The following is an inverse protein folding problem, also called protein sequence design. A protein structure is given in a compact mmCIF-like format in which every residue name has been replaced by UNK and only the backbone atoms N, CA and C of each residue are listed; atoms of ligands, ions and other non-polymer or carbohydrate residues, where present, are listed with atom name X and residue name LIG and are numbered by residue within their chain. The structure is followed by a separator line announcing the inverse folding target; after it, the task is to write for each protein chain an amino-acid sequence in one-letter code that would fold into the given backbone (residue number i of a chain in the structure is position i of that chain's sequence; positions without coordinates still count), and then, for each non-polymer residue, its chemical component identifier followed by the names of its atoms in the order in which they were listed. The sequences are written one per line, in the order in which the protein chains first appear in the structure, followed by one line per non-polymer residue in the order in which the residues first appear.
data_IF_987459882129
#
_entry.id   IF_987459882129
#
_cell.length_a   1.000
_cell.length_b   1.000
_cell.length_c   1.000
_cell.angle_alpha   90.00
_cell.angle_beta   90.00
_cell.angle_gamma   90.00
#
_symmetry.space_group_name_H-M   'P 1'
#
loop_
_entity.id
_entity.type
_entity.pdbx_description
1 polymer ?
#
# COMPACT_ATOMS: atom_id res chain seq x y z
N UNK A 1 -39.24 18.20 -3.66
CA UNK A 1 -38.26 19.04 -4.44
C UNK A 1 -36.76 18.73 -4.43
N UNK A 2 -36.06 17.31 -4.08
CA UNK A 2 -34.60 17.55 -4.44
C UNK A 2 -34.11 17.20 -5.46
N UNK A 3 -35.02 15.97 -6.16
CA UNK A 3 -34.72 15.74 -7.44
C UNK A 3 -34.22 16.57 -8.83
N UNK A 4 -34.19 17.86 -8.78
CA UNK A 4 -34.31 18.93 -9.66
C UNK A 4 -32.82 19.67 -9.48
N UNK A 5 -32.30 19.80 -8.20
CA UNK A 5 -30.63 20.25 -7.82
C UNK A 5 -29.77 19.03 -8.33
N UNK A 6 -29.74 17.86 -8.13
CA UNK A 6 -29.09 16.94 -8.91
C UNK A 6 -28.44 16.65 -10.05
N UNK A 7 -30.25 17.20 -10.82
CA UNK A 7 -29.46 16.77 -12.45
C UNK A 7 -29.05 17.86 -13.23
N UNK A 8 -29.07 19.74 -12.21
CA UNK A 8 -28.78 20.33 -13.07
C UNK A 8 -26.65 20.51 -12.51
N UNK A 9 -26.24 19.68 -11.64
CA UNK A 9 -25.07 19.58 -11.19
C UNK A 9 -24.50 18.31 -12.08
N UNK A 10 -25.12 17.92 -13.15
CA UNK A 10 -24.86 17.21 -14.10
C UNK A 10 -23.95 17.69 -15.28
N UNK A 11 -24.12 18.92 -15.55
CA UNK A 11 -23.73 19.48 -17.04
C UNK A 11 -22.25 20.29 -16.81
N UNK A 12 -21.78 20.67 -15.59
CA UNK A 12 -19.88 20.70 -15.70
C UNK A 12 -19.06 20.45 -16.58
N UNK A 13 -18.34 21.62 -17.13
CA UNK A 13 -17.70 21.13 -18.90
C UNK A 13 -16.23 19.96 -17.84
N UNK A 14 -16.51 20.46 -16.83
CA UNK A 14 -14.86 19.79 -16.11
C UNK A 14 -15.21 18.10 -15.42
N UNK A 15 -16.49 17.91 -15.55
CA UNK A 15 -17.03 16.55 -14.64
C UNK A 15 -16.80 15.70 -15.88
N UNK A 16 -16.98 16.07 -17.42
CA UNK A 16 -16.85 15.84 -18.69
C UNK A 16 -15.61 15.01 -18.70
N UNK A 17 -14.49 15.90 -18.73
CA UNK A 17 -12.80 15.52 -19.06
C UNK A 17 -12.37 14.50 -17.97
N UNK A 18 -12.87 14.47 -16.98
CA UNK A 18 -12.86 13.47 -16.11
C UNK A 18 -13.40 11.91 -16.30
N UNK A 19 -15.05 12.22 -16.57
CA UNK A 19 -15.67 11.50 -17.30
C UNK A 19 -14.70 10.51 -18.64
N UNK A 20 -14.09 11.28 -19.54
CA UNK A 20 -13.52 10.30 -20.70
C UNK A 20 -12.25 10.13 -20.47
N UNK A 21 -11.36 10.83 -19.50
CA UNK A 21 -10.46 10.26 -18.64
C UNK A 21 -10.63 8.98 -18.26
N UNK A 22 -11.57 8.57 -17.34
CA UNK A 22 -12.04 7.06 -16.46
C UNK A 22 -12.72 6.27 -17.61
N UNK A 23 -13.31 6.63 -18.71
CA UNK A 23 -13.70 5.83 -19.70
C UNK A 23 -12.30 5.19 -20.21
N UNK A 24 -11.78 5.80 -20.52
CA UNK A 24 -10.39 5.95 -21.36
C UNK A 24 -9.23 4.89 -20.61
N UNK A 25 -9.59 5.16 -19.39
CA UNK A 25 -8.84 4.18 -18.32
C UNK A 25 -9.78 2.68 -17.86
N UNK A 26 -10.42 2.81 -18.19
CA UNK A 26 -11.36 1.11 -17.99
C UNK A 26 -11.52 0.47 -19.27
N UNK A 27 -11.49 1.30 -20.41
CA UNK A 27 -11.13 0.38 -21.67
C UNK A 27 -12.12 -0.32 -22.21
N UNK A 28 -13.42 0.01 -21.76
CA UNK A 28 -14.31 -1.27 -21.99
C UNK A 28 -15.81 -0.54 -22.65
N UNK A 29 -16.52 -1.56 -23.47
CA UNK A 29 -17.88 -0.58 -23.88
C UNK A 29 -18.60 0.00 -22.93
N UNK A 30 -19.64 0.68 -23.40
CA UNK A 30 -20.32 1.30 -22.73
C UNK A 30 -21.57 0.42 -22.20
N UNK A 31 -21.62 0.35 -21.20
CA UNK A 31 -22.54 -0.76 -20.44
C UNK A 31 -22.21 -1.70 -20.26
N UNK A 32 -21.21 -2.15 -19.87
CA UNK A 32 -20.44 -3.29 -19.49
C UNK A 32 -20.82 -3.18 -17.79
N UNK A 33 -20.42 -4.40 -17.22
CA UNK A 33 -20.96 -4.38 -15.48
C UNK A 33 -19.49 -4.05 -15.31
N UNK A 34 -19.10 -3.22 -14.13
CA UNK A 34 -17.82 -2.72 -13.32
C UNK A 34 -18.38 -2.86 -11.98
N UNK A 35 -17.53 -3.41 -11.08
CA UNK A 35 -17.73 -3.47 -9.91
C UNK A 35 -16.27 -2.22 -9.26
N UNK A 36 -17.32 -1.34 -8.51
CA UNK A 36 -16.68 -0.31 -7.70
C UNK A 36 -16.43 -0.19 -6.18
N UNK A 37 -14.97 -0.92 -6.29
CA UNK A 37 -14.38 -0.72 -4.60
C UNK A 37 -14.83 0.41 -3.81
N UNK A 38 -15.54 0.59 -2.53
CA UNK A 38 -15.95 1.62 -2.19
C UNK A 38 -15.90 1.45 -0.76
N UNK A 39 -14.75 2.83 -0.62
CA UNK A 39 -14.07 2.38 0.85
C UNK A 39 -14.88 3.76 2.18
N UNK A 40 -15.72 4.10 1.40
CA UNK A 40 -16.39 5.39 2.26
C UNK A 40 -15.46 6.48 2.36
N UNK A 41 -14.43 6.34 1.44
CA UNK A 41 -13.61 7.63 1.41
C UNK A 41 -14.10 8.56 0.03
N UNK A 42 -13.43 10.00 -0.29
CA UNK A 42 -13.58 10.98 -1.60
C UNK A 42 -13.13 9.71 -2.50
N UNK A 43 -11.97 9.23 -2.61
CA UNK A 43 -11.85 8.89 -3.75
C UNK A 43 -12.33 7.55 -4.58
N UNK A 44 -12.34 6.97 -3.83
CA UNK A 44 -13.21 5.51 -3.73
C UNK A 44 -14.82 5.78 -4.67
N UNK A 45 -15.42 7.13 -3.92
CA UNK A 45 -16.77 7.66 -4.23
C UNK A 45 -16.18 8.43 -5.53
N UNK A 46 -15.60 9.23 -6.23
CA UNK A 46 -15.32 9.50 -7.47
C UNK A 46 -15.20 8.79 -8.38
N UNK A 47 -14.43 7.40 -8.23
CA UNK A 47 -14.35 6.42 -8.92
C UNK A 47 -15.89 5.62 -9.61
N UNK A 48 -16.68 5.37 -8.62
CA UNK A 48 -17.82 5.10 -8.37
C UNK A 48 -18.47 6.01 -9.78
N UNK A 49 -18.89 7.59 -8.96
CA UNK A 49 -19.54 8.38 -9.45
C UNK A 49 -18.99 8.86 -10.83
N UNK A 50 -17.70 8.57 -11.85
CA UNK A 50 -17.27 8.44 -12.73
C UNK A 50 -17.70 7.71 -13.83
N UNK A 51 -17.72 6.47 -13.45
CA UNK A 51 -18.03 5.09 -13.82
C UNK A 51 -19.02 5.30 -14.30
N UNK A 52 -20.79 5.81 -13.27
CA UNK A 52 -22.01 5.47 -13.83
C UNK A 52 -22.17 6.60 -14.89
N UNK A 53 -21.95 7.53 -14.65
CA UNK A 53 -21.38 8.72 -16.01
C UNK A 53 -21.04 8.42 -16.91
N UNK A 54 -19.81 7.99 -16.90
CA UNK A 54 -19.22 7.19 -17.79
C UNK A 54 -20.37 6.38 -19.05
N UNK A 55 -21.47 6.10 -18.04
CA UNK A 55 -22.17 4.55 -18.97
C UNK A 55 -21.78 3.30 -18.48
N UNK A 56 -21.27 2.94 -17.60
CA UNK A 56 -21.29 1.75 -17.45
C UNK A 56 -22.18 0.83 -16.28
N UNK A 57 -22.68 -0.17 -15.94
CA UNK A 57 -23.53 -0.70 -15.26
C UNK A 57 -22.68 -1.42 -13.87
N UNK A 58 -22.77 -0.09 -13.14
CA UNK A 58 -21.84 -0.31 -12.02
C UNK A 58 -22.20 -0.41 -10.53
N UNK A 59 -21.49 -1.72 -9.96
CA UNK A 59 -22.19 -2.08 -8.65
C UNK A 59 -20.92 -1.58 -7.38
N UNK A 60 -21.80 -1.21 -6.59
CA UNK A 60 -20.76 -0.51 -5.51
C UNK A 60 -20.60 -1.80 -4.18
N UNK A 61 -19.34 -2.03 -4.32
CA UNK A 61 -19.23 -2.96 -2.98
C UNK A 61 -17.87 -2.70 -1.77
N UNK A 62 -18.35 -2.64 -1.23
CA UNK A 62 -17.81 -2.24 0.60
C UNK A 62 -16.98 -3.37 1.11
N UNK A 63 -15.93 -3.83 1.14
CA UNK A 63 -15.40 -4.96 2.41
C UNK A 63 -15.24 -4.01 4.21
N UNK A 64 -16.47 -4.83 4.74
CA UNK A 64 -16.05 -4.99 6.35
C UNK A 64 -14.96 -5.61 6.70
N UNK A 65 -13.77 -4.65 6.67
CA UNK A 65 -12.60 -5.21 7.20
C UNK A 65 -12.19 -5.35 9.14
N UNK A 66 -12.98 -4.78 9.34
CA UNK A 66 -13.29 -4.69 11.02
C UNK A 66 -13.81 -3.83 11.64
N UNK A 67 -14.17 -4.21 12.85
CA UNK A 67 -15.28 -3.72 13.64
C UNK A 67 -14.24 -2.70 14.72
N UNK A 68 -14.68 -1.37 14.73
CA UNK A 68 -14.39 -0.71 15.63
C UNK A 68 -14.52 -0.68 17.03
N UNK A 69 -15.30 -0.75 17.20
CA UNK A 69 -16.30 -0.51 18.45
C UNK A 69 -16.07 -1.93 19.27
N UNK A 70 -15.32 -3.40 18.52
CA UNK A 70 -14.61 -4.75 19.35
C UNK A 70 -13.44 -4.16 20.02
N UNK A 71 -12.69 -3.48 18.74
CA UNK A 71 -11.51 -2.99 18.73
C UNK A 71 -11.14 -1.69 20.08
N UNK A 72 -11.97 -0.86 20.64
CA UNK A 72 -10.87 0.17 21.06
C UNK A 72 -12.31 -0.06 22.72
N UNK A 73 -13.30 -1.03 22.81
CA UNK A 73 -14.12 -0.61 24.37
C UNK A 73 -14.90 0.55 24.20
N UNK A 74 -15.28 1.44 23.23
CA UNK A 74 -15.58 3.35 23.51
C UNK A 74 -16.98 3.35 23.04
N UNK A 75 -18.30 3.19 23.94
CA UNK A 75 -19.01 3.60 23.12
C UNK A 75 -19.26 4.79 22.63
N UNK A 76 -18.93 4.84 21.05
CA UNK A 76 -19.10 6.08 20.21
C UNK A 76 -18.34 5.93 19.65
N UNK A 77 -16.83 5.13 19.68
CA UNK A 77 -16.19 4.57 18.29
C UNK A 77 -16.59 4.23 16.99
N UNK A 78 -17.31 4.66 15.95
CA UNK A 78 -18.05 4.08 15.08
C UNK A 78 -16.94 4.32 13.91
N UNK A 79 -16.00 4.52 13.26
CA UNK A 79 -15.75 4.84 12.32
C UNK A 79 -15.72 3.88 11.21
N UNK A 80 -15.26 2.23 11.18
CA UNK A 80 -15.72 1.20 10.26
C UNK A 80 -17.45 1.33 10.05
N UNK A 81 -17.60 1.78 11.04
CA UNK A 81 -19.70 1.77 10.56
C UNK A 81 -19.89 3.55 9.79
N UNK A 82 -18.94 4.28 10.28
CA UNK A 82 -19.13 5.47 9.31
C UNK A 82 -18.91 5.57 8.18
N UNK A 83 -17.37 4.83 7.72
CA UNK A 83 -17.19 4.37 6.07
C UNK A 83 -17.89 3.66 5.77
N UNK A 84 -18.70 2.79 6.11
CA UNK A 84 -19.84 2.09 5.28
C UNK A 84 -20.84 2.94 5.38
N UNK A 85 -21.45 3.39 6.22
CA UNK A 85 -22.56 4.59 5.96
C UNK A 85 -22.10 5.02 4.89
N UNK A 86 -21.28 5.72 5.05
CA UNK A 86 -20.55 7.23 3.77
C UNK A 86 -20.63 6.45 2.21
N UNK A 87 -20.01 5.17 2.70
CA UNK A 87 -20.42 4.64 1.23
C UNK A 87 -21.64 4.43 0.51
N UNK A 88 -22.62 3.91 1.52
CA UNK A 88 -23.67 3.47 1.14
C UNK A 88 -24.45 5.08 0.85
N UNK A 89 -24.87 5.71 1.52
CA UNK A 89 -25.36 7.28 1.52
C UNK A 89 -24.70 7.85 0.23
N UNK A 90 -22.87 7.38 -0.16
CA UNK A 90 -22.92 7.81 -1.66
C UNK A 90 -23.14 6.95 -2.89
N UNK A 91 -23.24 5.58 -2.70
CA UNK A 91 -24.29 4.81 -3.55
C UNK A 91 -25.50 5.15 -3.86
N UNK A 92 -26.13 5.73 -2.96
CA UNK A 92 -27.77 5.89 -3.03
C UNK A 92 -27.74 7.56 -3.58
N UNK A 93 -26.74 7.90 -3.51
CA UNK A 93 -26.77 9.56 -4.08
C UNK A 93 -26.25 9.63 -5.52
N UNK A 94 -25.34 8.34 -5.52
CA UNK A 94 -25.05 8.35 -7.37
C UNK A 94 -25.91 7.32 -7.92
N UNK A 95 -27.14 6.85 -7.65
CA UNK A 95 -27.80 5.76 -8.11
C UNK A 95 -27.57 4.46 -8.52
N UNK A 96 -26.36 4.29 -8.09
CA UNK A 96 -25.82 2.54 -8.22
C UNK A 96 -26.42 1.52 -6.92
N UNK A 97 -26.23 0.45 -7.36
CA UNK A 97 -26.43 -0.90 -6.22
C UNK A 97 -25.44 -0.81 -5.44
N UNK A 98 -25.77 -1.01 -3.99
CA UNK A 98 -24.18 -1.04 -3.32
C UNK A 98 -24.63 -2.28 -2.22
N UNK A 99 -23.31 -3.22 -1.96
CA UNK A 99 -23.11 -4.13 -1.19
C UNK A 99 -22.27 -4.17 -0.31
N UNK A 100 -22.34 -4.63 1.28
CA UNK A 100 -21.28 -4.82 2.34
C UNK A 100 -21.30 -6.34 2.09
N UNK A 101 -19.99 -6.64 2.44
CA UNK A 101 -19.33 -8.21 2.49
C UNK A 101 -18.83 -8.05 3.78
N UNK A 102 -19.21 -8.95 4.62
CA UNK A 102 -18.43 -9.22 5.72
C UNK A 102 -16.74 -10.08 5.47
N UNK A 103 -15.72 -9.18 5.87
CA UNK A 103 -14.57 -9.88 5.44
C UNK A 103 -13.61 -10.04 6.82
N UNK A 104 -14.10 -9.21 8.00
CA UNK A 104 -13.42 -9.27 9.60
C UNK A 104 -12.37 -10.54 9.84
N UNK A 105 -12.88 -11.51 9.39
CA UNK A 105 -11.86 -12.90 10.12
C UNK A 105 -10.98 -12.93 9.02
N UNK A 106 -10.94 -12.60 8.07
CA UNK A 106 -10.27 -12.62 6.44
C UNK A 106 -8.86 -11.63 6.57
N UNK A 107 -9.62 -10.47 7.01
CA UNK A 107 -8.43 -9.42 7.28
C UNK A 107 -8.24 -9.41 8.45
N UNK A 108 -8.62 -10.35 9.60
CA UNK A 108 -7.70 -10.65 10.70
C UNK A 108 -6.74 -11.56 10.48
N UNK A 109 -7.01 -12.53 9.74
CA UNK A 109 -6.05 -13.36 10.09
C UNK A 109 -4.71 -13.80 8.77
N UNK A 110 -4.99 -12.37 7.72
CA UNK A 110 -4.16 -12.46 6.33
C UNK A 110 -3.68 -11.42 6.65
N UNK A 111 -3.61 -10.12 7.37
CA UNK A 111 -3.52 -8.62 7.45
C UNK A 111 -2.52 -8.66 9.06
N UNK A 112 -3.71 -8.70 10.19
CA UNK A 112 -3.57 -8.28 11.08
C UNK A 112 -2.65 -8.92 12.18
N UNK A 113 -2.89 -10.38 11.65
CA UNK A 113 -1.83 -11.22 12.23
C UNK A 113 -0.42 -11.72 11.99
N UNK A 114 -0.64 -11.69 10.36
CA UNK A 114 1.12 -11.65 9.60
C UNK A 114 1.28 -10.16 10.64
N UNK A 115 0.57 -9.01 10.41
CA UNK A 115 1.31 -7.76 10.87
C UNK A 115 1.99 -7.89 12.20
N UNK A 116 1.35 -8.16 13.59
CA UNK A 116 1.87 -8.27 14.36
C UNK A 116 3.01 -9.70 14.28
N UNK A 117 2.70 -11.16 13.71
CA UNK A 117 4.09 -11.66 13.18
C UNK A 117 5.53 -10.71 12.92
N UNK A 118 5.32 -10.14 12.40
CA UNK A 118 6.02 -9.57 11.23
C UNK A 118 6.94 -8.82 12.63
N UNK A 119 6.48 -8.03 13.51
CA UNK A 119 7.21 -7.12 14.44
C UNK A 119 7.62 -8.40 15.47
N UNK A 120 7.21 -9.52 15.67
CA UNK A 120 7.73 -10.50 16.44
C UNK A 120 9.16 -10.57 15.82
N UNK A 121 9.64 -10.61 14.50
CA UNK A 121 10.65 -11.50 13.81
C UNK A 121 11.50 -10.34 13.65
N UNK A 122 10.99 -8.87 14.43
CA UNK A 122 11.89 -7.60 14.05
C UNK A 122 11.70 -6.74 12.93
N UNK A 123 11.09 -7.27 11.69
CA UNK A 123 10.60 -7.07 10.88
C UNK A 123 9.43 -5.96 11.19
N UNK A 124 9.58 -4.72 9.72
CA UNK A 124 8.58 -3.56 9.84
C UNK A 124 7.63 -4.04 8.66
N UNK A 125 6.37 -4.47 9.15
CA UNK A 125 5.66 -4.30 7.98
C UNK A 125 4.54 -3.57 6.90
N UNK A 126 3.98 -3.53 5.65
CA UNK A 126 3.49 -2.62 5.25
C UNK A 126 1.93 -3.67 5.01
N UNK A 127 1.58 -3.68 6.09
CA UNK A 127 -0.22 -4.12 5.75
C UNK A 127 -0.77 -4.10 4.63
N UNK A 128 -0.95 -2.79 4.50
CA UNK A 128 -1.71 -2.51 3.03
C UNK A 128 -1.04 -3.32 2.30
N UNK A 129 -0.05 -4.05 1.57
CA UNK A 129 0.32 -4.27 0.43
C UNK A 129 -0.44 -5.75 0.74
N UNK A 130 -0.47 -6.26 1.56
CA UNK A 130 -1.02 -7.54 2.16
C UNK A 130 -2.26 -7.24 2.05
N UNK A 131 -2.86 -6.48 2.42
CA UNK A 131 -4.02 -6.11 1.78
C UNK A 131 -5.32 -6.24 0.41
N UNK A 132 -4.01 -5.28 -0.22
CA UNK A 132 -3.89 -5.40 -1.59
C UNK A 132 -4.17 -6.55 -2.07
N UNK A 133 -2.98 -7.50 -1.84
CA UNK A 133 -2.71 -8.59 -2.49
C UNK A 133 -3.92 -9.41 -2.19
N UNK A 134 -4.31 -9.80 -0.86
CA UNK A 134 -4.85 -10.75 -0.38
C UNK A 134 -6.24 -10.67 -0.43
N UNK A 135 -6.61 -9.39 0.26
CA UNK A 135 -8.25 -9.09 0.60
C UNK A 135 -8.90 -8.50 -0.41
N UNK A 136 -7.83 -7.14 -0.87
CA UNK A 136 -8.89 -6.46 -2.03
C UNK A 136 -8.92 -7.37 -4.03
N UNK A 137 -7.51 -7.57 -3.89
CA UNK A 137 -7.59 -7.96 -5.09
C UNK A 137 -7.79 -9.58 -5.93
N UNK A 138 -7.93 -10.50 -4.18
CA UNK A 138 -8.28 -11.85 -4.68
C UNK A 138 -9.14 -11.94 -4.60
N UNK A 139 -9.94 -11.76 -3.29
CA UNK A 139 -10.85 -12.53 -3.22
C UNK A 139 -11.89 -11.26 -3.71
N UNK A 140 -12.14 -10.17 -3.49
CA UNK A 140 -12.97 -9.37 -4.15
C UNK A 140 -12.85 -9.32 -5.73
N UNK A 141 -12.00 -9.81 -6.31
CA UNK A 141 -11.92 -9.76 -7.63
C UNK A 141 -12.81 -11.40 -8.31
N UNK A 142 -12.68 -12.75 -7.24
CA UNK A 142 -13.55 -13.37 -6.98
C UNK A 142 -15.21 -12.82 -7.04
N UNK A 143 -15.60 -12.14 -6.05
CA UNK A 143 -16.71 -12.24 -6.18
C UNK A 143 -17.25 -11.50 -7.41
N UNK A 144 -16.40 -10.10 -7.69
CA UNK A 144 -16.76 -9.20 -9.41
C UNK A 144 -16.85 -10.29 -10.38
N UNK A 145 -16.20 -11.44 -9.97
CA UNK A 145 -16.26 -12.57 -11.59
C UNK A 145 -17.26 -12.92 -11.29
N UNK A 146 -17.76 -13.81 -10.06
CA UNK A 146 -18.98 -14.19 -10.09
C UNK A 146 -20.60 -13.70 -10.01
N UNK A 147 -20.49 -11.63 -9.51
CA UNK A 147 -21.31 -11.29 -10.26
C UNK A 147 -21.16 -11.04 -11.58
N UNK A 148 -20.39 -11.54 -12.57
CA UNK A 148 -20.30 -10.95 -13.73
C UNK A 148 -20.16 -9.80 -14.64
N UNK A 149 -19.29 -9.11 -13.94
CA UNK A 149 -18.53 -8.16 -13.73
C UNK A 149 -17.23 -8.06 -14.76
N UNK A 150 -17.10 -7.23 -15.61
CA UNK A 150 -16.11 -6.97 -17.01
C UNK A 150 -14.84 -6.97 -16.22
N UNK A 151 -14.77 -5.70 -15.22
CA UNK A 151 -14.11 -5.50 -14.38
C UNK A 151 -14.51 -5.19 -13.17
N UNK A 152 -13.24 -5.15 -11.90
CA UNK A 152 -13.32 -4.05 -10.88
C UNK A 152 -12.14 -2.59 -11.02
N UNK A 153 -13.14 -1.78 -10.02
CA UNK A 153 -12.25 -0.16 -10.44
C UNK A 153 -12.01 -0.06 -8.89
N UNK A 154 -11.01 0.91 -8.85
CA UNK A 154 -10.79 1.11 -7.44
C UNK A 154 -9.86 2.37 -7.22
N UNK A 155 -10.21 3.61 -6.68
CA UNK A 155 -9.53 4.58 -6.37
C UNK A 155 -8.35 4.44 -5.94
N UNK A 156 -7.23 3.77 -6.10
CA UNK A 156 -5.71 3.83 -6.49
C UNK A 156 -5.29 4.77 -7.32
N UNK A 157 -4.40 5.14 -6.74
CA UNK A 157 -3.86 6.40 -7.93
C UNK A 157 -2.34 5.56 -8.55
N UNK A 158 -2.47 5.15 -9.86
CA UNK A 158 -1.84 4.33 -10.68
C UNK A 158 -2.26 4.18 -12.02
N UNK A 159 -1.80 4.02 -13.15
CA UNK A 159 -1.94 3.77 -14.33
C UNK A 159 -2.37 2.38 -15.05
N UNK A 160 -3.05 1.76 -15.58
CA UNK A 160 -2.90 0.49 -16.06
C UNK A 160 -2.93 0.59 -17.80
N UNK A 161 -1.88 0.37 -18.38
CA UNK A 161 -1.92 0.56 -19.68
C UNK A 161 -1.70 -1.09 -20.51
N UNK A 162 -2.00 -1.16 -21.40
CA UNK A 162 -1.80 -2.28 -22.63
C UNK A 162 -0.82 -2.48 -23.12
N UNK A 163 0.20 -3.33 -23.00
CA UNK A 163 1.69 -3.22 -23.47
C UNK A 163 1.68 -4.37 -24.23
N UNK A 164 2.93 -4.74 -25.44
CA UNK A 164 3.04 -6.07 -26.09
C UNK A 164 2.59 -7.31 -25.69
N UNK A 165 3.31 -7.22 -23.90
CA UNK A 165 3.42 -8.44 -23.42
C UNK A 165 1.99 -8.72 -22.35
N UNK A 166 1.03 -7.87 -21.99
CA UNK A 166 -0.12 -7.84 -21.50
C UNK A 166 -0.24 -6.39 -20.64
N UNK A 167 -1.06 -6.70 -19.76
CA UNK A 167 -0.82 -5.64 -19.07
C UNK A 167 -0.07 -4.89 -18.30
N UNK A 168 0.14 -3.90 -18.07
CA UNK A 168 1.50 -3.19 -17.24
C UNK A 168 0.78 -1.70 -16.11
N UNK A 169 1.52 -1.82 -15.00
CA UNK A 169 1.16 -1.37 -14.19
C UNK A 169 2.27 0.39 -14.75
N UNK A 170 1.53 1.16 -13.77
CA UNK A 170 2.47 2.27 -14.09
C UNK A 170 2.31 3.20 -13.08
N UNK A 171 3.34 4.34 -12.72
CA UNK A 171 3.29 5.39 -11.77
C UNK A 171 1.99 6.15 -11.96
N UNK A 172 1.42 6.72 -11.01
CA UNK A 172 0.02 7.76 -11.02
C UNK A 172 0.92 9.01 -11.89
N UNK A 173 -0.16 9.83 -12.88
CA UNK A 173 0.41 11.24 -13.18
C UNK A 173 0.66 12.14 -12.32
N UNK A 174 0.14 11.96 -11.06
CA UNK A 174 0.29 12.94 -10.13
C UNK A 174 1.59 12.19 -9.27
N UNK A 175 2.94 12.47 -8.76
CA UNK A 175 4.03 12.00 -8.64
C UNK A 175 3.51 11.58 -6.66
N UNK A 176 2.93 12.69 -6.19
CA UNK A 176 2.73 13.19 -5.21
C UNK A 176 1.63 12.12 -4.46
N UNK A 177 0.89 11.64 -5.39
CA UNK A 177 -0.15 11.04 -5.27
C UNK A 177 -0.02 9.15 -5.39
N UNK A 178 0.88 9.33 -6.04
CA UNK A 178 1.57 7.94 -6.58
C UNK A 178 1.31 6.87 -5.75
N UNK A 179 0.36 5.48 -5.86
CA UNK A 179 0.56 4.13 -4.89
C UNK A 179 0.68 3.10 -5.45
N UNK A 180 1.67 3.18 -6.70
CA UNK A 180 2.46 1.96 -7.49
C UNK A 180 3.35 1.01 -6.23
N UNK A 181 4.11 1.82 -5.23
CA UNK A 181 4.76 0.97 -3.96
C UNK A 181 4.06 -0.04 -3.23
N UNK A 182 2.23 0.42 -3.13
CA UNK A 182 0.96 -0.59 -2.27
C UNK A 182 0.73 -1.47 -3.40
N UNK A 183 1.15 -1.27 -4.67
CA UNK A 183 0.11 -2.38 -5.56
C UNK A 183 1.36 -3.44 -6.76
N UNK A 184 2.87 -3.24 -6.28
CA UNK A 184 3.62 -4.44 -6.53
C UNK A 184 3.26 -5.87 -6.72
N UNK A 185 3.01 -5.88 -5.70
CA UNK A 185 2.65 -7.39 -5.43
C UNK A 185 0.84 -7.87 -5.78
N UNK A 186 0.57 -6.90 -6.77
CA UNK A 186 -0.70 -7.56 -8.03
C UNK A 186 0.31 -8.43 -9.41
N UNK A 187 -0.81 -9.27 -9.27
CA UNK A 187 -0.80 -10.46 -10.47
C UNK A 187 -0.42 -9.67 -11.46
N UNK A 188 -0.41 -10.39 -12.39
CA UNK A 188 -0.97 -10.54 -14.11
C UNK A 188 -2.30 -10.37 -14.21
N UNK A 189 -3.05 -11.31 -13.78
CA UNK A 189 -4.30 -11.44 -13.87
C UNK A 189 -4.68 -10.82 -13.13
N UNK A 190 -4.59 -10.45 -11.76
CA UNK A 190 -5.11 -8.91 -11.65
C UNK A 190 -5.31 -8.16 -12.26
N UNK A 191 -4.07 -7.50 -11.90
CA UNK A 191 -3.66 -6.45 -13.85
C UNK A 191 -4.61 -6.65 -14.38
N UNK A 192 -5.08 -7.42 -15.05
CA UNK A 192 -5.88 -7.31 -16.22
C UNK A 192 -7.36 -6.95 -15.91
N UNK A 193 -7.47 -7.33 -15.03
CA UNK A 193 -8.70 -7.37 -14.36
C UNK A 193 -9.67 -6.04 -13.34
N UNK A 194 -7.85 -5.34 -12.80
CA UNK A 194 -8.32 -3.63 -12.75
C UNK A 194 -8.27 -2.76 -13.30
N UNK A 195 -9.15 -1.74 -12.36
CA UNK A 195 -9.23 -0.36 -13.18
C UNK A 195 -8.88 0.56 -12.67
N UNK A 196 -8.29 1.45 -12.95
CA UNK A 196 -7.54 2.83 -12.28
C UNK A 196 -8.49 4.22 -12.78
N UNK A 197 -9.49 4.05 -12.24
CA UNK A 197 -10.30 5.57 -13.24
C UNK A 197 -9.40 7.23 -12.95
N UNK A 198 -8.46 7.08 -11.57
CA UNK A 198 -8.04 8.33 -11.23
C UNK A 198 -6.83 8.24 -11.36
N UNK A 199 -5.63 7.45 -11.85
CA UNK A 199 -4.52 7.60 -12.19
C UNK A 199 -3.97 8.30 -13.47
N UNK A 200 -4.71 8.81 -13.65
CA UNK A 200 -4.27 10.22 -14.52
C UNK A 200 -4.67 11.07 -14.33
N UNK A 201 -5.69 11.43 -13.21
CA UNK A 201 -5.95 13.00 -12.73
C UNK A 201 -5.42 13.39 -11.50
N UNK A 202 -5.07 14.50 -11.27
CA UNK A 202 -4.43 15.22 -10.19
C UNK A 202 -5.61 15.05 -9.08
N UNK A 203 -5.01 14.83 -7.53
CA UNK A 203 -5.97 15.04 -6.30
C UNK A 203 -7.24 16.06 -6.21
N UNK A 204 -6.10 17.50 -6.42
CA UNK A 204 -7.26 18.83 -7.24
C UNK A 204 -8.18 18.34 -8.05
N UNK A 205 -7.86 17.80 -8.74
CA UNK A 205 -8.93 17.37 -10.35
C UNK A 205 -10.16 16.62 -9.38
N UNK A 206 -9.71 15.41 -8.79
CA UNK A 206 -10.48 14.75 -8.27
C UNK A 206 -11.35 15.41 -7.05
N UNK A 207 -10.82 16.05 -6.01
CA UNK A 207 -11.31 16.83 -5.27
C UNK A 207 -12.63 17.60 -6.09
N UNK A 208 -12.25 18.46 -6.83
CA UNK A 208 -13.29 19.06 -7.57
C UNK A 208 -14.12 18.21 -8.29
N UNK A 209 -14.44 17.42 -9.06
CA UNK A 209 -15.11 16.23 -8.88
C UNK A 209 -15.88 16.06 -8.09
N UNK A 210 -15.45 15.65 -6.92
CA UNK A 210 -16.49 15.67 -6.16
C UNK A 210 -17.25 16.89 -5.21
N UNK A 211 -16.89 17.92 -5.46
CA UNK A 211 -17.40 19.01 -5.34
C UNK A 211 -18.78 18.97 -6.17
N UNK A 212 -18.34 18.99 -7.75
CA UNK A 212 -19.20 19.44 -8.96
C UNK A 212 -20.37 18.28 -8.78
N UNK A 213 -20.12 16.69 -7.98
CA UNK A 213 -20.92 15.97 -7.99
C UNK A 213 -21.65 16.36 -6.99
N UNK A 214 -21.63 16.90 -5.87
CA UNK A 214 -22.29 17.44 -4.76
C UNK A 214 -22.12 16.04 -3.70
N UNK A 215 -21.19 15.34 -4.06
CA UNK A 215 -20.96 14.52 -2.73
C UNK A 215 -20.66 14.95 -1.61
N UNK A 216 -21.26 14.70 -0.40
CA UNK A 216 -21.14 15.17 0.78
C UNK A 216 -19.81 14.64 1.50
N UNK A 217 -18.61 14.20 1.10
CA UNK A 217 -17.94 13.65 1.22
C UNK A 217 -16.46 14.59 0.50
N UNK A 218 -16.68 15.60 -0.15
CA UNK A 218 -15.94 15.92 -0.45
C UNK A 218 -14.19 16.57 0.18
N UNK A 219 -14.78 17.01 1.37
CA UNK A 219 -14.20 17.85 2.15
C UNK A 219 -13.46 16.53 3.09
N UNK A 220 -14.05 14.78 3.11
CA UNK A 220 -13.29 14.38 4.46
C UNK A 220 -11.91 13.98 3.44
N UNK A 221 -10.94 13.90 4.90
CA UNK A 221 -9.28 14.11 4.86
C UNK A 221 -9.37 12.75 4.32
N UNK A 222 -8.00 12.49 3.43
CA UNK A 222 -7.03 11.25 3.39
C UNK A 222 -6.75 10.52 4.52
N UNK A 223 -7.15 9.44 4.65
CA UNK A 223 -6.64 8.25 5.17
C UNK A 223 -4.78 8.01 5.79
N UNK A 224 -4.09 8.57 6.49
CA UNK A 224 -2.84 8.78 6.88
C UNK A 224 -2.61 7.69 6.69
N UNK A 225 -2.89 6.96 7.88
CA UNK A 225 -2.58 5.91 9.14
C UNK A 225 -2.68 4.84 8.48
N UNK A 226 -2.18 3.40 9.17
CA UNK A 226 -2.79 1.91 9.28
C UNK A 226 -4.31 1.80 9.45
N UNK A 227 -5.12 1.33 8.82
CA UNK A 227 -6.78 1.46 8.85
C UNK A 227 -6.80 0.96 10.24
N UNK A 228 -6.38 -0.03 10.78
CA UNK A 228 -7.02 -0.63 12.23
C UNK A 228 -5.69 -0.57 13.47
N UNK A 229 -4.87 0.40 13.02
CA UNK A 229 -3.87 1.11 14.28
C UNK A 229 -4.89 2.47 15.07
N UNK A 230 -5.66 2.76 15.43
CA UNK A 230 -6.17 3.63 16.15
C UNK A 230 -5.02 4.74 16.89
N UNK A 231 -5.34 6.13 16.73
CA UNK A 231 -4.14 6.70 17.03
C UNK A 231 -2.97 6.78 16.79
N UNK A 232 -2.65 6.40 15.67
CA UNK A 232 -1.19 5.62 15.01
C UNK A 232 -0.01 5.28 16.33
N UNK A 233 -0.68 4.11 17.22
CA UNK A 233 -0.24 3.48 17.70
C UNK A 233 0.02 1.88 17.26
N UNK A 234 0.79 1.38 16.93
CA UNK A 234 0.90 0.23 16.52
C UNK A 234 1.13 -1.24 17.79
N UNK A 235 1.92 -0.46 18.44
CA UNK A 235 2.18 -1.37 19.47
C UNK A 235 0.98 -1.89 20.68
N UNK A 236 -0.20 -0.85 20.44
CA UNK A 236 -1.35 -1.05 21.27
C UNK A 236 -1.69 -2.07 20.89
N UNK A 237 -1.66 -2.70 19.34
CA UNK A 237 -2.23 -3.46 18.45
C UNK A 237 -1.68 -5.02 19.04
N UNK A 238 -0.26 -4.89 18.59
CA UNK A 238 0.90 -5.97 18.66
C UNK A 238 0.57 -6.48 20.33
N UNK A 239 0.61 -5.88 21.26
CA UNK A 239 0.91 -6.20 22.90
C UNK A 239 -0.47 -6.70 22.90
N UNK A 240 -1.93 -5.89 22.17
CA UNK A 240 -3.10 -6.98 22.72
C UNK A 240 -2.99 -8.29 21.60
N UNK A 241 -2.49 -8.66 20.31
CA UNK A 241 -2.42 -9.62 20.30
C UNK A 241 -1.31 -10.49 20.19
N UNK A 242 -0.30 -10.29 20.79
CA UNK A 242 0.91 -10.72 21.17
C UNK A 242 1.23 -10.65 22.32
N UNK A 243 0.84 -10.94 23.68
CA UNK A 243 1.12 -10.09 24.72
C UNK A 243 2.31 -10.89 24.71
N UNK A 244 2.98 -11.89 24.86
CA UNK A 244 4.30 -13.33 25.15
C UNK A 244 5.33 -12.05 23.85
N UNK A 245 5.11 -11.26 23.43
CA UNK A 245 6.47 -10.35 22.51
C UNK A 245 7.04 -9.01 23.18
N UNK A 246 6.36 -8.84 24.34
CA UNK A 246 6.55 -8.15 25.43
C UNK A 246 7.69 -8.82 26.66
N UNK A 247 8.79 -9.41 26.11
CA UNK A 247 9.78 -9.58 26.63
C UNK A 247 11.26 -8.83 26.61
N UNK A 248 11.23 -8.12 28.03
CA UNK A 248 12.51 -7.99 28.01
C UNK A 248 14.42 -8.47 27.38
N UNK A 249 14.68 -7.34 27.22
CA UNK A 249 16.39 -7.99 26.38
C UNK A 249 17.21 -6.37 26.34
N UNK A 250 18.33 -6.69 25.98
CA UNK A 250 19.20 -5.82 25.68
C UNK A 250 19.26 -4.32 24.60
N UNK A 251 19.43 -3.25 24.51
CA UNK A 251 19.99 -2.25 24.14
C UNK A 251 21.55 -2.29 23.94
N UNK A 252 22.44 -3.05 22.92
CA UNK A 252 23.59 -3.10 22.36
C UNK A 252 24.19 -2.36 21.40
N UNK A 253 25.19 -1.26 21.79
CA UNK A 253 26.13 -0.79 21.03
C UNK A 253 26.75 -1.65 19.70
N UNK A 254 26.92 -1.38 18.36
CA UNK A 254 27.40 -2.13 17.51
C UNK A 254 29.16 -2.31 17.83
N UNK A 255 29.50 -1.85 19.14
CA UNK A 255 30.94 -2.64 19.34
C UNK A 255 30.82 -3.74 20.10
N UNK A 256 29.57 -3.93 21.05
CA UNK A 256 29.26 -5.09 21.82
C UNK A 256 28.98 -4.32 23.08
N UNK A 257 28.99 -3.46 23.69
CA UNK A 257 29.19 -2.78 24.78
C UNK A 257 26.82 -2.64 24.91
N UNK A 258 26.72 -3.14 25.91
CA UNK A 258 25.20 -2.83 26.91
C UNK A 258 24.91 -1.57 26.98
N UNK A 259 24.13 -0.91 26.53
CA UNK A 259 23.82 0.48 26.73
C UNK A 259 22.67 0.42 27.51
N UNK A 260 21.68 -0.54 27.80
CA UNK A 260 20.42 -0.10 28.75
C UNK A 260 19.32 -1.42 28.01
N UNK A 261 18.31 -1.48 28.89
CA UNK A 261 17.41 -2.42 28.99
C UNK A 261 16.21 -1.97 28.26
N UNK A 262 15.39 -3.05 26.76
CA UNK A 262 14.01 -2.62 26.91
C UNK A 262 13.26 -3.76 27.13
N UNK A 263 11.83 -3.41 27.04
CA UNK A 263 10.87 -4.04 26.85
C UNK A 263 10.06 -5.22 26.39
N UNK A 264 10.61 -5.42 24.97
CA UNK A 264 10.52 -5.55 23.86
C UNK A 264 10.63 -5.01 22.43
N UNK A 265 11.28 -6.05 21.99
CA UNK A 265 11.49 -5.54 20.46
C UNK A 265 10.81 -5.16 19.23
N UNK A 266 9.65 -5.61 19.85
CA UNK A 266 8.35 -4.89 19.18
C UNK A 266 7.97 -3.45 19.11
N UNK A 267 8.95 -3.14 20.16
CA UNK A 267 8.63 -1.46 20.13
C UNK A 267 9.96 -0.45 19.12
N UNK A 268 10.63 -0.97 18.48
CA UNK A 268 11.61 -0.57 17.47
C UNK A 268 11.60 -0.79 16.48
N UNK A 269 11.90 -0.06 15.40
CA UNK A 269 12.13 0.17 13.87
C UNK A 269 13.16 0.50 13.65
N UNK A 270 14.37 -0.33 12.61
CA UNK A 270 15.24 0.45 11.91
C UNK A 270 15.23 1.43 11.53
N UNK A 271 16.11 2.61 12.20
CA UNK A 271 16.46 3.78 11.90
C UNK A 271 15.59 4.90 12.95
N UNK A 272 15.03 4.24 13.60
CA UNK A 272 14.44 5.51 15.03
C UNK A 272 15.60 5.43 15.89
N UNK A 273 15.12 6.50 16.54
CA UNK A 273 16.24 7.55 17.26
C UNK A 273 15.50 8.13 18.62
N UNK A 274 14.36 8.37 18.29
CA UNK A 274 13.20 8.68 19.87
C UNK A 274 12.98 7.37 20.33
N UNK A 275 13.05 7.39 21.90
CA UNK A 275 12.33 6.33 22.83
C UNK A 275 13.71 5.01 23.02
N UNK A 276 14.52 5.25 22.36
CA UNK A 276 16.01 4.52 22.97
C UNK A 276 15.94 4.39 24.74
N UNK A 277 16.06 5.85 25.48
CA UNK A 277 16.15 5.88 26.57
C UNK A 277 17.70 5.26 27.00
N UNK A 278 18.89 5.28 26.36
CA UNK A 278 20.17 5.42 26.50
C UNK A 278 20.74 6.52 26.18
N UNK A 279 21.83 7.04 26.96
CA UNK A 279 22.50 8.64 27.27
C UNK A 279 24.19 8.39 27.13
N UNK A 280 24.51 8.51 25.71
CA UNK A 280 25.77 8.46 25.10
C UNK A 280 26.53 9.43 24.51
N UNK A 281 26.04 10.44 24.99
CA UNK A 281 26.41 11.90 24.13
C UNK A 281 26.41 11.90 23.01
N UNK A 282 26.37 11.48 21.97
CA UNK A 282 26.14 11.52 20.26
C UNK A 282 24.48 10.39 19.87
N UNK A 283 23.80 10.95 19.16
CA UNK A 283 22.91 10.41 18.69
C UNK A 283 22.90 9.09 18.00
N UNK A 284 22.32 8.03 18.18
CA UNK A 284 22.33 6.75 18.40
C UNK A 284 20.53 6.53 16.73
N UNK A 285 20.90 5.19 16.49
CA UNK A 285 20.02 4.39 15.66
C UNK A 285 19.50 3.52 15.96
N UNK A 286 18.84 2.21 15.53
CA UNK A 286 18.28 1.19 15.65
C UNK A 286 18.84 1.25 14.40
N UNK A 287 19.93 -0.06 14.17
CA UNK A 287 20.73 -0.44 13.11
C UNK A 287 20.04 -2.03 12.94
N UNK A 288 20.16 -2.72 13.86
CA UNK A 288 19.39 -4.03 13.65
C UNK A 288 18.32 -4.32 15.00
N UNK A 289 17.56 -5.22 14.22
CA UNK A 289 16.48 -5.76 15.37
C UNK A 289 17.06 -7.06 15.54
N UNK A 290 17.34 -8.05 16.53
CA UNK A 290 17.80 -9.43 16.40
C UNK A 290 16.54 -9.98 17.28
N UNK A 291 15.79 -10.56 17.08
CA UNK A 291 14.37 -10.98 17.72
C UNK A 291 14.67 -12.24 18.37
N UNK A 292 15.65 -13.33 17.83
CA UNK A 292 16.24 -14.55 18.74
C UNK A 292 17.10 -14.56 19.82
N UNK A 293 17.83 -13.15 19.88
CA UNK A 293 18.74 -12.79 20.92
C UNK A 293 17.83 -11.83 21.76
N UNK A 294 16.48 -11.53 21.47
CA UNK A 294 16.30 -10.48 21.70
C UNK A 294 17.13 -9.02 22.61
N UNK A 295 18.13 -8.69 21.51
CA UNK A 295 19.02 -7.60 21.17
C UNK A 295 18.37 -6.45 20.30
N UNK A 296 18.13 -5.14 20.70
CA UNK A 296 17.98 -4.17 19.54
C UNK A 296 19.46 -3.40 19.67
N UNK A 297 19.63 -3.44 18.70
CA UNK A 297 21.25 -3.10 17.89
C UNK A 297 21.71 -1.87 17.73
N UNK A 298 22.27 -0.75 18.12
CA UNK A 298 22.28 0.60 18.07
C UNK A 298 23.43 1.09 17.40
N UNK A 299 23.43 2.28 16.93
CA UNK A 299 24.60 2.72 15.72
C UNK A 299 24.73 4.18 15.61
N UNK A 300 25.71 4.77 14.93
CA UNK A 300 25.30 6.08 14.21
C UNK A 300 25.06 5.91 13.41
N UNK A 301 24.76 7.34 12.83
CA UNK A 301 24.02 7.10 11.91
C UNK A 301 24.29 6.56 10.14
N UNK A 302 25.28 6.84 10.24
CA UNK A 302 26.37 6.05 8.98
C UNK A 302 25.97 4.38 8.80
N UNK A 303 25.94 3.80 10.16
CA UNK A 303 25.73 2.57 10.32
C UNK A 303 24.18 2.22 9.57
N UNK A 304 23.44 2.81 9.43
CA UNK A 304 22.21 2.39 8.45
C UNK A 304 22.33 2.44 6.93
N UNK A 305 23.56 3.00 6.38
CA UNK A 305 24.30 2.89 4.99
C UNK A 305 23.55 1.31 4.87
N UNK A 306 22.89 1.51 3.32
CA UNK A 306 22.47 -0.16 3.00
C UNK A 306 22.95 -0.07 1.00
N UNK A 307 23.95 -0.68 1.04
CA UNK A 307 24.47 -0.94 -0.84
C UNK A 307 23.59 -1.74 -1.50
N UNK A 308 22.72 -2.55 -0.63
CA UNK A 308 21.44 -3.83 -1.20
C UNK A 308 20.96 -4.39 -0.41
N UNK A 309 19.98 -5.05 -1.29
CA UNK A 309 18.92 -5.79 -0.54
C UNK A 309 18.88 -7.37 -0.98
N UNK A 310 18.31 -8.15 -0.50
CA UNK A 310 17.65 -9.27 -0.61
C UNK A 310 16.37 -9.56 -0.43
N UNK A 311 15.46 -10.24 -1.69
CA UNK A 311 13.99 -10.25 -1.95
C UNK A 311 13.21 -11.69 -1.83
N UNK A 312 12.56 -11.57 -0.69
CA UNK A 312 11.61 -12.91 -0.68
C UNK A 312 10.20 -12.07 -1.20
N UNK A 313 9.73 -13.37 -1.56
CA UNK A 313 7.49 -12.92 -2.21
C UNK A 313 7.73 -12.31 -2.96
N UNK A 314 9.02 -12.87 -4.09
CA UNK A 314 8.99 -11.62 -5.50
C UNK A 314 7.90 -11.84 -6.00
N UNK A 315 7.28 -10.79 -7.04
CA UNK A 315 5.83 -10.82 -8.24
C UNK A 315 6.78 -9.73 -9.08
N UNK A 316 6.44 -10.72 -10.36
CA UNK A 316 6.92 -9.63 -12.22
C UNK A 316 5.92 -9.20 -12.71
N UNK A 317 5.39 -8.10 -12.74
CA UNK A 317 4.55 -7.23 -13.63
C UNK A 317 5.24 -7.32 -15.48
N UNK A 318 4.78 -8.29 -16.14
CA UNK A 318 5.34 -8.27 -17.35
C UNK A 318 5.74 -9.71 -17.91
N UNK A 319 6.29 -9.79 -18.85
CA UNK A 319 7.18 -11.56 -19.13
C UNK A 319 7.88 -11.70 -17.98
N UNK A 320 8.10 -12.48 -17.44
CA UNK A 320 8.79 -12.49 -16.11
C UNK A 320 10.16 -13.51 -16.63
N UNK A 321 9.92 -14.41 -17.59
CA UNK A 321 11.24 -14.74 -17.89
C UNK A 321 11.95 -13.68 -18.66
N UNK A 322 11.25 -12.97 -19.50
CA UNK A 322 12.38 -12.14 -19.60
C UNK A 322 13.10 -11.09 -18.84
N UNK A 323 12.15 -10.80 -17.13
CA UNK A 323 12.77 -10.40 -16.55
C UNK A 323 14.16 -10.96 -15.81
N UNK A 324 13.63 -12.10 -15.33
CA UNK A 324 14.50 -13.12 -14.98
C UNK A 324 15.82 -13.68 -15.80
N UNK A 325 16.03 -13.97 -17.35
CA UNK A 325 17.02 -13.37 -18.14
C UNK A 325 17.56 -12.63 -17.57
N UNK A 326 17.43 -11.54 -18.23
CA UNK A 326 18.01 -10.19 -17.96
C UNK A 326 18.57 -9.80 -16.18
N UNK A 327 17.66 -10.30 -15.17
CA UNK A 327 18.19 -10.41 -14.28
C UNK A 327 19.70 -11.24 -14.20
N UNK A 328 19.34 -12.04 -14.57
CA UNK A 328 20.31 -13.18 -14.58
C UNK A 328 22.27 -12.85 -15.17
N UNK A 329 21.88 -11.64 -16.03
CA UNK A 329 23.18 -10.30 -16.42
C UNK A 329 23.13 -9.23 -15.90
N UNK A 330 22.66 -9.37 -14.56
CA UNK A 330 22.64 -7.81 -13.37
C UNK A 330 21.80 -6.60 -15.12
N UNK A 331 20.64 -6.78 -14.47
CA UNK A 331 19.23 -5.49 -14.76
C UNK A 331 19.34 -4.93 -14.12
N UNK A 332 19.99 -3.08 -15.23
CA UNK A 332 19.65 -1.73 -14.49
C UNK A 332 17.95 -1.32 -14.19
N UNK A 333 17.92 -1.35 -13.11
CA UNK A 333 16.75 -0.98 -12.52
C UNK A 333 16.76 0.23 -11.70
N UNK A 334 15.20 0.78 -11.38
CA UNK A 334 15.04 1.58 -10.73
C UNK A 334 14.57 1.33 -8.84
N UNK A 335 15.21 1.29 -7.85
CA UNK A 335 14.86 0.84 -7.05
C UNK A 335 13.90 1.47 -5.65
N UNK A 336 12.74 1.28 -5.15
CA UNK A 336 12.41 2.27 -4.36
C UNK A 336 11.96 1.50 -2.74
N UNK A 337 13.18 1.51 -2.05
CA UNK A 337 12.81 0.79 -1.15
C UNK A 337 11.64 1.48 0.63
N UNK A 338 11.14 2.68 0.19
CA UNK A 338 10.24 3.28 1.20
C UNK A 338 9.03 3.96 0.39
N UNK A 339 7.92 3.81 0.94
CA UNK A 339 6.77 4.66 0.13
C UNK A 339 6.94 6.06 -0.08
N UNK A 340 7.92 6.80 0.82
CA UNK A 340 7.92 8.45 0.58
C UNK A 340 8.91 8.70 0.35
N UNK A 341 9.78 7.52 -0.15
CA UNK A 341 11.34 7.77 -0.96
C UNK A 341 11.18 7.66 -2.56
N UNK A 342 11.78 8.94 -3.24
CA UNK A 342 11.66 8.26 -5.09
C UNK A 342 12.55 7.24 -5.00
N UNK A 343 12.86 6.53 -6.33
CA UNK A 343 13.26 5.61 -6.97
C UNK A 343 14.44 5.59 -6.58
N UNK A 344 15.65 4.95 -6.87
CA UNK A 344 17.09 4.74 -6.95
C UNK A 344 17.29 3.98 -7.86
N UNK A 345 18.77 4.40 -8.67
CA UNK A 345 19.42 3.53 -9.40
C UNK A 345 19.97 2.27 -9.05
N UNK A 346 19.74 1.08 -9.25
CA UNK A 346 20.21 -0.12 -8.57
C UNK A 346 20.31 -1.14 -9.75
N UNK A 347 20.57 -2.37 -9.75
CA UNK A 347 20.72 -3.48 -10.47
C UNK A 347 20.26 -4.38 -9.57
N UNK A 348 19.41 -5.13 -10.30
CA UNK A 348 18.66 -6.42 -10.29
C UNK A 348 19.51 -7.70 -10.95
N UNK A 349 19.47 -8.48 -9.98
CA UNK A 349 20.57 -9.49 -10.05
C UNK A 349 19.51 -10.78 -9.33
N UNK A 350 19.51 -12.10 -10.36
CA UNK A 350 19.17 -13.16 -10.34
C UNK A 350 20.39 -14.26 -10.15
N UNK A 351 20.10 -14.88 -9.09
CA UNK A 351 21.67 -15.54 -8.64
C UNK A 351 21.34 -17.25 -7.51
N UNK A 352 21.33 -18.56 -7.94
CA UNK A 352 21.18 -19.74 -7.19
C UNK A 352 19.71 -19.61 -6.19
N UNK A 353 18.21 -18.89 -7.16
CA UNK A 353 17.21 -18.93 -6.67
C UNK A 353 17.41 -17.54 -5.41
N UNK A 354 18.10 -17.03 -5.27
CA UNK A 354 17.86 -15.23 -4.75
C UNK A 354 18.04 -14.29 -5.33
N UNK A 355 17.08 -13.41 -5.45
CA UNK A 355 16.64 -12.09 -5.80
C UNK A 355 17.04 -11.15 -4.92
N UNK A 356 18.13 -10.23 -5.77
CA UNK A 356 18.69 -9.05 -4.72
C UNK A 356 18.96 -7.90 -5.82
N UNK A 357 19.01 -6.76 -5.32
CA UNK A 357 19.31 -5.46 -5.77
C UNK A 357 20.41 -5.28 -5.03
N UNK A 358 21.54 -4.00 -5.96
CA UNK A 358 22.09 -3.76 -5.68
C UNK A 358 22.10 -2.48 -6.22
N UNK A 359 22.44 -1.22 -4.71
CA UNK A 359 22.21 0.13 -5.38
C UNK A 359 23.42 0.95 -5.48
N UNK A 360 23.23 1.72 -6.83
CA UNK A 360 24.51 2.16 -6.78
C UNK A 360 24.71 3.29 -5.88
N UNK A 361 24.08 4.32 -5.25
CA UNK A 361 24.59 4.38 -4.04
C UNK A 361 24.32 3.96 -3.30
N UNK A 362 24.29 4.21 -1.91
CA UNK A 362 23.90 3.45 -0.73
C UNK A 362 22.75 4.09 0.51
N UNK A 363 21.75 3.19 0.56
CA UNK A 363 20.60 3.67 1.21
C UNK A 363 20.26 3.85 2.49
N UNK A 364 19.81 4.90 3.07
CA UNK A 364 19.47 5.47 4.57
C UNK A 364 18.60 4.54 4.66
N UNK A 365 17.86 3.73 6.06
CA UNK A 365 17.13 2.96 6.73
C UNK A 365 16.17 2.31 6.23
N UNK A 366 16.67 1.20 5.12
CA UNK A 366 16.54 0.14 4.85
C UNK A 366 15.85 -1.24 5.27
N UNK A 367 14.49 -1.13 5.46
CA UNK A 367 14.49 -2.21 6.79
C UNK A 367 13.73 -3.58 6.46
N UNK A 368 14.18 -4.61 6.91
CA UNK A 368 13.57 -6.32 6.63
C UNK A 368 11.77 -6.08 6.94
N UNK A 369 11.46 -6.59 6.08
CA UNK A 369 9.75 -6.44 6.22
C UNK A 369 9.06 -5.24 5.37
N UNK A 370 9.78 -4.45 4.68
CA UNK A 370 9.72 -3.29 4.19
C UNK A 370 9.30 -4.02 2.22
N UNK A 371 9.19 -3.33 1.52
CA UNK A 371 9.00 -3.52 -0.27
C UNK A 371 10.44 -3.18 -0.53
N UNK A 372 10.34 -3.78 -1.42
CA UNK A 372 11.52 -2.90 -2.23
C UNK A 372 10.91 -3.38 -4.44
N UNK A 373 10.51 -1.78 -4.29
CA UNK A 373 9.68 -2.06 -5.99
C UNK A 373 10.55 -1.75 -6.72
N UNK A 374 10.70 -2.14 -8.21
CA UNK A 374 11.54 -2.27 -9.62
C UNK A 374 10.30 -1.26 -10.20
N UNK A 375 11.27 -0.62 -11.03
CA UNK A 375 11.01 0.31 -12.23
C UNK A 375 11.90 -0.19 -13.02
N UNK A 376 11.19 0.01 -14.40
CA UNK A 376 12.42 -0.05 -15.83
C UNK A 376 12.96 1.05 -15.67
N UNK A 377 14.11 1.18 -15.79
CA UNK A 377 15.31 2.57 -16.44
C UNK A 377 14.99 2.96 -17.42
N UNK A 378 14.39 2.51 -18.24
CA UNK A 378 14.12 3.38 -19.58
C UNK A 378 12.67 3.48 -19.71
N UNK A 379 11.83 2.99 -19.06
CA UNK A 379 10.50 3.66 -18.37
C UNK A 379 9.83 3.89 -16.94
N UNK A 380 10.79 5.04 -16.46
CA UNK A 380 10.62 5.16 -14.80
C UNK A 380 9.20 5.07 -14.43
N UNK A 381 7.94 5.41 -14.56
CA UNK A 381 6.56 5.10 -14.36
C UNK A 381 6.41 3.63 -14.63
N UNK A 382 7.18 2.67 -15.41
CA UNK A 382 6.97 1.64 -15.35
C UNK A 382 7.21 0.43 -14.48
N UNK A 383 6.22 0.16 -13.82
CA UNK A 383 6.62 -1.33 -12.27
C UNK A 383 6.68 -2.59 -12.87
N UNK A 384 8.42 -3.09 -13.09
CA UNK A 384 8.83 -4.43 -13.52
C UNK A 384 8.32 -5.25 -12.37
N UNK A 385 7.83 -4.84 -10.91
CA UNK A 385 7.57 -6.25 -9.90
C UNK A 385 7.87 -5.22 -8.76
N UNK A 386 8.68 -6.54 -8.00
CA UNK A 386 9.47 -6.37 -6.68
C UNK A 386 9.27 -7.50 -5.65
N UNK A 387 9.68 -7.45 -4.35
CA UNK A 387 9.69 -8.40 -3.43
C UNK A 387 9.86 -7.47 -1.83
N UNK A 388 9.27 -8.16 -1.02
CA UNK A 388 9.76 -7.80 0.69
C UNK A 388 11.32 -7.92 0.84
N UNK A 389 11.54 -7.06 1.57
CA UNK A 389 13.26 -7.14 1.88
C UNK A 389 13.23 -8.22 2.32
N UNK A 390 14.14 -9.29 2.52
CA UNK A 390 14.70 -10.04 3.48
C UNK A 390 15.50 -9.76 4.21
N UNK A 391 16.54 -9.19 3.61
CA UNK A 391 17.62 -9.41 4.70
C UNK A 391 18.57 -7.64 3.65
N UNK A 392 19.27 -7.03 4.28
CA UNK A 392 20.07 -5.73 3.63
C UNK A 392 21.70 -5.95 3.85
N UNK A 393 21.98 -5.42 2.68
CA UNK A 393 23.79 -5.60 3.21
C UNK A 393 23.78 -4.23 3.18
N UNK A 394 24.63 -4.74 4.53
CA UNK A 394 25.56 -3.03 5.00
C UNK A 394 26.54 -2.72 4.35
N UNK A 395 27.08 -1.25 4.17
CA UNK A 395 28.45 -0.90 3.65
C UNK A 395 29.30 -1.02 5.25
N UNK A 396 30.10 -1.98 4.86
CA UNK A 396 31.26 -2.09 5.59
C UNK A 396 32.00 -0.73 6.57
N UNK A 397 31.40 -0.92 8.05
CA UNK A 397 31.64 0.30 8.43
C UNK A 397 32.98 0.23 9.23
N UNK A 398 34.42 0.67 8.70
CA UNK A 398 35.27 0.61 9.12
C UNK A 398 35.09 1.90 10.60
N UNK A 399 35.73 1.25 11.75
CA UNK A 399 35.89 1.54 13.00
C UNK A 399 37.19 2.91 13.27
N UNK A 400 37.39 3.88 12.64
CA UNK A 400 37.99 4.85 12.75
C UNK A 400 38.67 4.85 14.43
#
# INVERSE_FOLDING_TARGET
MPLCRYIAAMDAPFTDSAVAAARDAVGLPVGSRVIAAMSGGVDSTVTAALLARAGYDVVGVTLQLYDHGAAIQKKGACCAGQDIHDARSAADAIGIPHYVLDYENRFKDQVIEEFADAYLRGETPIPCIRCNQTVKFRDLLDVARNLGAAAMATGHYVRREVGASGPQLRRAADPARDQSYFLFATTADQLDYLRFPLGGLPKSEVRRAATELGLAIADKPDSQDICFVPEGRYTTVIDRLRPQGAVPGEIVHLDGRILGRHEGVTRYTIGQRRGLNVAVGDPLFVVKIDAATRQVIVGPRDALLTSGVVLKETNWLGDEATIEAAASAGLPVLARVRSTAEPVVAHLALAGGAVSVAFDAPEHGVSPGQACVLYAADAPDRVLGGGFIASTVGVAYEHV
#
